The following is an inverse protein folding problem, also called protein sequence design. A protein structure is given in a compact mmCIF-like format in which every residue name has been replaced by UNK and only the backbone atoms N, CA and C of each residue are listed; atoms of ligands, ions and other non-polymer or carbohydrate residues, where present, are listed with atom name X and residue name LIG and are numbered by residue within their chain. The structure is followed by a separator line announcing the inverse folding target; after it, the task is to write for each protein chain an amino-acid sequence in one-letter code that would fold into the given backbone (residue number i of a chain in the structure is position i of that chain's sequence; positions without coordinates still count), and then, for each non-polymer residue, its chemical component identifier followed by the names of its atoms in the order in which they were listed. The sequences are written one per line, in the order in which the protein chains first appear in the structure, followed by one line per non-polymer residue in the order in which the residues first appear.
data_IF_135168441560
#
_entry.id   IF_135168441560
#
_cell.length_a   1.000
_cell.length_b   1.000
_cell.length_c   1.000
_cell.angle_alpha   90.00
_cell.angle_beta   90.00
_cell.angle_gamma   90.00
#
_symmetry.space_group_name_H-M   'P 1'
#
loop_
_entity.id
_entity.type
_entity.pdbx_description
1 polymer ?
#
# COMPACT_ATOMS: atom_id res chain seq x y z
N UNK A 1 -27.84 2.61 56.18
CA UNK A 1 -28.01 1.80 56.79
C UNK A 1 -26.52 1.54 57.12
N UNK A 2 -26.11 2.29 58.42
CA UNK A 2 -25.17 2.63 59.93
C UNK A 2 -25.03 1.25 60.02
N UNK A 3 -23.64 1.59 60.12
CA UNK A 3 -22.46 2.16 61.41
C UNK A 3 -22.30 1.06 62.81
N UNK A 4 -20.78 1.34 63.01
CA UNK A 4 -20.57 -0.34 63.62
C UNK A 4 -20.31 -0.02 64.85
N UNK A 5 -19.56 -0.98 65.96
CA UNK A 5 -19.16 -1.27 67.41
C UNK A 5 -18.26 -2.41 67.38
N UNK A 6 -17.51 -2.15 68.42
CA UNK A 6 -17.21 -1.72 69.72
C UNK A 6 -16.16 -1.09 70.42
N UNK A 7 -15.82 0.07 71.39
CA UNK A 7 -14.96 0.67 71.99
C UNK A 7 -15.47 -0.06 73.02
N UNK A 8 -14.37 -0.84 74.27
CA UNK A 8 -14.49 -0.58 75.62
C UNK A 8 -13.85 -0.52 76.31
N UNK A 9 -13.85 1.14 77.16
CA UNK A 9 -13.09 1.78 78.64
C UNK A 9 -13.71 1.32 79.37
N UNK A 10 -13.38 1.12 80.82
CA UNK A 10 -13.88 1.45 81.44
C UNK A 10 -12.43 1.66 83.11
N UNK A 11 -13.05 2.18 84.23
CA UNK A 11 -11.82 3.02 84.82
C UNK A 11 -13.23 3.12 86.33
N UNK A 12 -12.22 3.07 87.04
CA UNK A 12 -13.07 3.35 88.80
C UNK A 12 -13.21 2.16 89.35
N UNK A 13 -13.62 2.40 91.25
CA UNK A 13 -13.03 3.54 91.81
C UNK A 13 -12.17 2.72 93.23
N UNK A 14 -11.98 3.65 94.02
CA UNK A 14 -11.14 3.28 95.53
C UNK A 14 -12.16 3.17 96.84
N UNK A 15 -11.75 2.44 97.30
CA UNK A 15 -12.45 2.38 98.42
C UNK A 15 -11.22 1.80 100.13
N UNK A 16 -11.19 2.85 100.99
CA UNK A 16 -10.83 2.17 102.42
C UNK A 16 -11.29 0.83 103.32
N UNK A 17 -10.35 0.36 103.52
CA UNK A 17 -11.03 0.14 105.08
C UNK A 17 -9.80 -0.94 106.00
N UNK A 18 -9.67 -0.47 107.07
CA UNK A 18 -8.23 -1.04 108.12
C UNK A 18 -7.89 -2.11 108.54
N UNK A 19 -6.65 -2.30 108.26
CA UNK A 19 -5.69 -2.85 110.08
C UNK A 19 -5.37 -3.92 110.00
N UNK A 20 -3.95 -4.80 109.95
CA UNK A 20 -3.23 -5.00 110.90
C UNK A 20 -2.02 -5.38 110.19
N UNK A 21 -1.06 -4.83 111.21
CA UNK A 21 0.28 -4.99 110.97
C UNK A 21 0.86 -6.25 111.33
N UNK A 22 1.36 -7.34 111.00
CA UNK A 22 2.63 -8.19 111.23
C UNK A 22 3.87 -8.14 110.69
N UNK A 23 5.12 -7.30 111.22
CA UNK A 23 6.21 -7.12 110.72
C UNK A 23 6.97 -8.76 110.77
N UNK A 24 7.58 -8.48 109.64
CA UNK A 24 8.52 -9.50 109.43
C UNK A 24 9.85 -8.87 108.45
N UNK A 25 11.34 -8.87 108.94
CA UNK A 25 12.15 -7.73 108.70
C UNK A 25 12.72 -8.58 108.14
N UNK A 26 13.95 -7.85 107.49
CA UNK A 26 15.09 -8.25 106.27
C UNK A 26 14.52 -8.91 105.13
N UNK A 27 15.50 -8.32 103.81
CA UNK A 27 16.54 -7.37 103.35
C UNK A 27 16.89 -6.77 102.08
N UNK A 28 18.00 -5.72 102.22
CA UNK A 28 17.83 -4.54 100.93
C UNK A 28 18.01 -5.12 99.82
N UNK A 29 18.24 -3.30 98.72
CA UNK A 29 18.64 -3.80 97.23
C UNK A 29 19.18 -4.35 96.26
N UNK A 30 18.55 -5.00 95.49
CA UNK A 30 19.26 -5.85 94.69
C UNK A 30 20.44 -5.26 93.82
N UNK A 31 21.35 -5.11 93.64
CA UNK A 31 22.35 -5.05 92.43
C UNK A 31 23.00 -5.73 91.84
N UNK A 32 22.47 -5.91 90.60
CA UNK A 32 22.85 -7.15 89.39
C UNK A 32 24.61 -6.88 88.58
N UNK A 33 25.11 -7.33 89.06
CA UNK A 33 26.24 -7.84 88.91
C UNK A 33 26.55 -8.36 87.78
N UNK A 34 27.15 -7.63 86.14
CA UNK A 34 26.96 -7.98 85.07
C UNK A 34 28.27 -8.00 84.79
N UNK A 35 28.64 -9.37 83.97
CA UNK A 35 29.97 -9.71 83.64
C UNK A 35 30.59 -8.95 82.53
N UNK A 36 31.25 -7.82 82.23
CA UNK A 36 31.85 -7.01 81.38
C UNK A 36 32.17 -7.67 79.51
N UNK A 37 32.32 -9.38 79.81
CA UNK A 37 32.73 -10.41 79.13
C UNK A 37 31.33 -10.50 78.34
N UNK A 38 30.37 -10.41 78.95
CA UNK A 38 28.63 -10.60 78.19
C UNK A 38 28.28 -9.14 77.50
N UNK A 39 29.17 -8.04 77.45
CA UNK A 39 28.67 -6.86 76.65
C UNK A 39 29.14 -6.38 76.04
N UNK A 40 28.72 -6.59 74.77
CA UNK A 40 28.85 -6.22 73.15
C UNK A 40 28.54 -5.16 73.32
N UNK A 41 29.80 -3.96 73.28
CA UNK A 41 30.01 -2.55 73.32
C UNK A 41 30.19 -2.09 71.96
N UNK A 42 29.75 -1.53 70.93
CA UNK A 42 30.10 -0.50 69.41
C UNK A 42 29.94 0.19 70.00
N UNK A 43 30.66 1.07 68.88
CA UNK A 43 31.26 2.50 69.27
C UNK A 43 30.24 3.34 67.94
N UNK A 44 29.26 4.12 68.10
CA UNK A 44 28.43 4.61 66.95
C UNK A 44 29.01 5.85 66.50
N UNK A 45 28.86 6.31 64.89
CA UNK A 45 29.03 6.63 64.50
C UNK A 45 28.19 7.60 63.49
N UNK A 46 28.36 9.24 63.38
CA UNK A 46 27.23 9.98 62.75
C UNK A 46 27.65 9.58 61.29
N UNK A 47 27.10 8.95 60.30
CA UNK A 47 27.01 9.27 59.13
C UNK A 47 25.54 9.07 58.29
N UNK A 48 25.91 9.47 56.95
CA UNK A 48 24.76 9.30 56.21
C UNK A 48 23.78 7.90 55.81
N UNK A 49 22.40 7.83 57.15
CA UNK A 49 21.93 6.87 56.61
C UNK A 49 21.08 7.06 55.30
N UNK A 50 21.31 6.31 54.61
CA UNK A 50 20.28 6.17 53.25
C UNK A 50 19.86 4.81 53.73
N UNK A 51 18.41 5.59 53.94
CA UNK A 51 17.11 4.02 53.58
C UNK A 51 17.02 4.16 52.39
N UNK A 52 17.02 2.27 51.87
CA UNK A 52 16.67 2.32 50.76
C UNK A 52 15.18 1.20 50.63
N UNK A 53 14.01 1.97 50.56
CA UNK A 53 12.58 1.15 50.01
C UNK A 53 12.80 0.66 48.58
N UNK A 54 13.11 -1.18 48.92
CA UNK A 54 13.15 -1.65 47.59
C UNK A 54 11.94 -1.72 46.87
N UNK A 55 11.60 -0.97 45.89
CA UNK A 55 10.48 -0.97 44.62
C UNK A 55 10.85 -1.92 43.53
N UNK A 56 10.19 -2.85 43.57
CA UNK A 56 9.74 -3.59 41.99
C UNK A 56 9.00 -2.86 41.13
N UNK A 57 9.56 -2.34 40.40
CA UNK A 57 9.14 -1.79 38.54
C UNK A 57 9.48 -2.96 37.76
N UNK A 58 8.25 -2.30 36.65
CA UNK A 58 8.39 -3.01 35.55
C UNK A 58 8.69 -2.57 34.13
N UNK A 59 9.55 -2.62 33.63
CA UNK A 59 10.09 -1.67 32.59
C UNK A 59 9.02 -2.22 31.33
N UNK A 60 8.16 -1.12 31.03
CA UNK A 60 7.66 -1.51 29.79
C UNK A 60 7.99 -0.44 28.29
N UNK A 61 7.88 -0.58 27.55
CA UNK A 61 8.72 -0.23 26.06
C UNK A 61 7.58 1.31 26.43
N UNK A 62 8.12 2.31 25.51
CA UNK A 62 7.45 3.55 25.03
C UNK A 62 6.40 3.20 23.91
N UNK A 63 6.74 2.54 22.74
CA UNK A 63 6.21 1.78 21.71
C UNK A 63 6.36 0.77 21.23
N UNK A 64 5.37 -0.13 21.14
CA UNK A 64 5.44 -1.28 20.31
C UNK A 64 4.87 -1.48 19.00
N UNK A 65 4.97 -1.88 18.03
CA UNK A 65 4.89 -2.07 16.86
C UNK A 65 4.15 -3.28 16.68
N UNK A 66 3.15 -3.89 15.75
CA UNK A 66 2.94 -5.44 15.64
C UNK A 66 3.44 -5.29 13.84
N UNK A 67 4.20 -6.14 13.58
CA UNK A 67 4.72 -6.35 11.81
C UNK A 67 3.95 -7.09 11.23
N UNK A 68 2.64 -7.08 10.58
CA UNK A 68 1.92 -7.73 9.91
C UNK A 68 2.14 -8.00 8.37
N UNK A 69 1.88 -9.29 7.69
CA UNK A 69 1.94 -9.18 6.55
C UNK A 69 0.78 -8.96 5.44
N UNK A 70 1.55 -7.94 4.69
CA UNK A 70 0.42 -7.11 3.75
C UNK A 70 0.07 -8.44 2.74
N UNK A 71 0.81 -8.89 2.52
CA UNK A 71 0.36 -10.13 1.59
C UNK A 71 0.75 -11.74 2.12
N UNK A 72 -0.08 -12.42 2.18
CA UNK A 72 0.27 -14.05 2.91
C UNK A 72 1.49 -14.83 1.89
N UNK A 73 1.99 -15.49 2.27
CA UNK A 73 2.88 -16.28 1.22
C UNK A 73 3.52 -17.26 2.94
N UNK A 74 4.28 -18.47 1.84
CA UNK A 74 5.03 -19.40 2.70
C UNK A 74 6.83 -18.60 3.24
N UNK A 75 6.88 -18.80 4.46
CA UNK A 75 8.14 -17.86 4.82
C UNK A 75 9.17 -18.58 3.81
N UNK A 76 10.28 -17.73 3.28
CA UNK A 76 11.19 -18.83 2.43
C UNK A 76 12.92 -18.54 3.22
N UNK A 77 12.53 -17.33 3.74
CA UNK A 77 13.96 -16.95 4.15
C UNK A 77 13.94 -15.57 5.52
N UNK A 78 14.70 -15.37 6.17
CA UNK A 78 15.09 -14.65 7.53
C UNK A 78 15.60 -14.64 7.60
N UNK A 79 16.05 -12.92 7.59
CA UNK A 79 17.68 -11.73 7.62
C UNK A 79 17.47 -11.46 9.27
N UNK A 80 16.91 -11.24 10.21
CA UNK A 80 16.39 -10.98 11.34
C UNK A 80 15.95 -12.46 12.22
N UNK A 81 17.18 -12.03 13.41
CA UNK A 81 16.71 -12.80 14.80
C UNK A 81 16.25 -12.09 15.73
N UNK A 82 15.84 -12.65 16.48
CA UNK A 82 14.96 -11.95 17.95
C UNK A 82 16.09 -11.35 18.36
N UNK A 83 15.37 -10.36 18.84
CA UNK A 83 16.23 -9.22 19.38
C UNK A 83 17.01 -8.67 18.94
N UNK A 84 17.55 -8.59 17.61
CA UNK A 84 18.32 -7.54 16.85
C UNK A 84 17.79 -6.28 16.78
N UNK A 85 18.99 -5.19 16.96
CA UNK A 85 18.58 -4.07 16.05
C UNK A 85 18.09 -3.74 14.87
N UNK A 86 17.16 -3.11 14.55
CA UNK A 86 16.34 -2.88 13.07
C UNK A 86 16.72 -1.58 12.72
N UNK A 87 16.87 -1.42 11.46
CA UNK A 87 16.91 0.01 10.70
C UNK A 87 15.66 0.27 10.34
N UNK A 88 14.52 1.15 10.04
CA UNK A 88 13.41 1.72 9.54
C UNK A 88 14.55 1.09 7.58
N UNK A 89 12.93 -0.09 7.09
CA UNK A 89 13.28 -0.44 5.51
C UNK A 89 14.35 -0.97 5.71
N UNK A 90 14.98 -2.07 6.54
CA UNK A 90 15.70 -3.10 6.88
C UNK A 90 14.61 -4.26 6.50
N UNK A 91 15.05 -5.48 5.48
CA UNK A 91 14.47 -6.77 5.62
C UNK A 91 14.44 -7.35 6.62
N UNK A 92 13.09 -8.16 7.05
CA UNK A 92 13.14 -8.92 7.86
C UNK A 92 12.86 -10.34 7.89
N UNK A 93 11.98 -10.44 6.85
CA UNK A 93 11.30 -11.78 6.33
C UNK A 93 11.62 -11.54 5.00
N UNK A 94 11.27 -13.24 4.19
CA UNK A 94 10.84 -12.84 2.63
C UNK A 94 9.99 -14.12 2.66
N UNK A 95 8.57 -13.40 1.94
CA UNK A 95 7.33 -14.32 2.18
C UNK A 95 7.49 -14.99 0.12
N UNK A 96 7.24 -16.51 0.01
CA UNK A 96 7.06 -16.85 -1.42
C UNK A 96 5.31 -16.92 -1.49
N UNK A 97 5.35 -16.76 -2.86
CA UNK A 97 4.08 -16.55 -3.10
C UNK A 97 3.55 -16.89 -5.09
N UNK A 98 3.24 -18.24 -4.80
CA UNK A 98 3.47 -18.28 -6.13
C UNK A 98 2.02 -18.26 -7.17
N UNK A 99 0.81 -18.10 -6.20
CA UNK A 99 -0.05 -16.77 -7.32
C UNK A 99 0.54 -15.94 -7.52
N UNK A 100 0.36 -15.19 -6.28
CA UNK A 100 0.89 -13.78 -6.82
C UNK A 100 1.94 -13.75 -8.08
N UNK A 101 2.95 -14.04 -7.84
CA UNK A 101 4.13 -14.69 -8.85
C UNK A 101 3.25 -14.63 -10.51
N UNK A 102 2.86 -15.92 -10.21
CA UNK A 102 1.88 -16.08 -11.53
C UNK A 102 0.84 -14.85 -12.39
N UNK A 103 0.40 -14.51 -10.85
CA UNK A 103 -0.71 -13.18 -11.12
C UNK A 103 -0.29 -11.60 -11.87
N UNK A 104 1.36 -11.53 -11.44
CA UNK A 104 2.16 -10.45 -12.15
C UNK A 104 2.29 -11.03 -13.25
N UNK A 105 2.78 -12.72 -13.71
CA UNK A 105 3.04 -12.73 -14.74
C UNK A 105 2.26 -12.57 -16.17
N UNK A 106 1.06 -12.68 -15.73
CA UNK A 106 -0.45 -12.69 -16.38
C UNK A 106 -0.98 -11.60 -16.79
N UNK A 107 -0.65 -10.40 -15.79
CA UNK A 107 -0.37 -9.02 -15.73
C UNK A 107 0.26 -8.36 -16.98
N UNK A 108 1.46 -8.67 -16.50
CA UNK A 108 2.37 -8.33 -17.86
C UNK A 108 2.36 -8.98 -19.35
N UNK A 109 1.94 -10.30 -19.13
CA UNK A 109 1.47 -10.34 -20.52
C UNK A 109 0.04 -9.63 -20.96
N UNK A 110 -0.83 -9.69 -20.24
CA UNK A 110 -1.62 -8.98 -20.58
C UNK A 110 -1.76 -7.33 -21.52
N UNK A 111 -0.69 -6.72 -20.42
CA UNK A 111 0.54 -5.59 -20.85
C UNK A 111 0.84 -5.73 -23.01
N UNK A 112 1.57 -6.82 -22.78
CA UNK A 112 2.82 -7.10 -23.94
C UNK A 112 1.41 -7.64 -25.21
N UNK A 113 -0.03 -8.28 -24.68
CA UNK A 113 -0.71 -8.54 -25.88
C UNK A 113 -1.56 -7.30 -26.02
N UNK A 114 -1.66 -6.04 -24.82
CA UNK A 114 -2.47 -5.15 -25.01
C UNK A 114 -1.78 -4.08 -26.34
N UNK A 115 -0.32 -4.31 -25.94
CA UNK A 115 0.68 -3.41 -27.19
C UNK A 115 0.72 -3.97 -28.35
N UNK A 116 0.76 -5.55 -28.49
CA UNK A 116 0.54 -6.02 -30.11
C UNK A 116 -0.97 -5.59 -30.48
N UNK A 117 -1.84 -5.81 -29.51
CA UNK A 117 -2.85 -5.43 -30.42
C UNK A 117 -2.92 -4.06 -31.07
N UNK A 118 -2.58 -2.65 -30.15
CA UNK A 118 -2.56 -1.34 -30.61
C UNK A 118 -1.48 -1.51 -31.87
N UNK A 119 -0.27 -2.29 -31.84
CA UNK A 119 0.33 -2.11 -33.01
C UNK A 119 -0.52 -2.69 -34.43
N UNK A 120 -0.94 -3.93 -34.62
CA UNK A 120 -1.83 -4.10 -35.55
C UNK A 120 -2.72 -3.45 -35.58
N UNK A 121 -3.62 -2.67 -34.53
CA UNK A 121 -4.61 -2.02 -35.14
C UNK A 121 -4.00 -0.37 -35.86
N UNK A 122 -2.60 -0.16 -35.00
CA UNK A 122 -2.09 1.30 -36.09
C UNK A 122 -1.76 0.71 -37.54
N UNK A 123 -1.34 -0.66 -37.17
CA UNK A 123 -0.63 -0.71 -39.04
C UNK A 123 -1.82 -1.46 -39.88
N UNK A 124 -3.28 -1.48 -39.56
CA UNK A 124 -4.46 -1.86 -40.30
C UNK A 124 -4.75 -0.49 -40.63
N UNK A 125 -4.78 0.45 -39.68
CA UNK A 125 -5.52 1.68 -39.76
C UNK A 125 -4.45 2.75 -41.01
N UNK A 126 -3.11 2.37 -40.94
CA UNK A 126 -2.32 3.10 -41.74
C UNK A 126 -2.59 2.60 -43.59
N UNK A 127 -2.63 0.97 -43.39
CA UNK A 127 -3.01 0.06 -44.62
C UNK A 127 -4.61 1.07 -45.31
N UNK A 128 -5.31 1.14 -44.39
CA UNK A 128 -6.91 1.62 -45.05
C UNK A 128 -6.62 2.74 -45.30
N UNK A 129 -6.08 4.19 -44.42
CA UNK A 129 -5.83 5.12 -45.13
C UNK A 129 -5.05 5.50 -45.95
N UNK A 130 -3.74 4.60 -46.44
CA UNK A 130 -3.29 4.42 -47.59
C UNK A 130 -4.20 4.44 -48.75
N UNK A 131 -4.74 3.24 -48.48
CA UNK A 131 -5.65 2.47 -49.63
C UNK A 131 -6.61 3.85 -49.76
N UNK A 132 -7.66 4.45 -48.91
CA UNK A 132 -8.41 5.63 -49.21
C UNK A 132 -7.50 6.66 -49.71
N UNK A 133 -6.46 6.69 -49.27
CA UNK A 133 -5.49 8.25 -49.79
C UNK A 133 -5.36 7.68 -51.76
N UNK A 134 -4.81 6.63 -52.21
CA UNK A 134 -5.03 6.17 -53.45
C UNK A 134 -6.37 6.27 -54.50
N UNK A 135 -7.45 5.89 -53.23
CA UNK A 135 -9.05 5.98 -54.36
C UNK A 135 -8.95 7.35 -54.11
N UNK A 136 -8.85 8.29 -53.58
CA UNK A 136 -8.47 9.84 -53.67
C UNK A 136 -7.83 10.52 -54.77
N UNK A 137 -6.67 9.43 -55.61
CA UNK A 137 -6.29 10.12 -56.25
C UNK A 137 -6.43 9.75 -57.49
N UNK A 138 -7.25 8.63 -57.31
CA UNK A 138 -8.07 8.28 -58.77
C UNK A 138 -9.01 8.65 -58.84
N UNK A 139 -10.31 8.94 -57.81
CA UNK A 139 -10.99 10.00 -57.86
C UNK A 139 -11.07 11.57 -58.83
N UNK A 140 -9.46 11.85 -58.63
CA UNK A 140 -9.30 13.42 -58.19
C UNK A 140 -8.63 13.13 -59.95
N UNK A 141 -7.90 12.22 -59.98
CA UNK A 141 -7.86 12.50 -62.12
C UNK A 141 -8.45 12.25 -62.47
N UNK A 142 -9.70 11.09 -62.34
CA UNK A 142 -10.89 10.90 -62.90
C UNK A 142 -11.32 12.15 -63.24
N UNK A 143 -11.67 13.11 -62.26
CA UNK A 143 -12.55 14.23 -62.03
C UNK A 143 -12.11 14.98 -63.05
N UNK A 144 -10.66 15.49 -62.69
CA UNK A 144 -9.81 16.32 -63.78
C UNK A 144 -9.90 15.71 -65.40
N UNK A 145 -10.08 14.45 -65.26
CA UNK A 145 -10.24 13.97 -66.79
C UNK A 145 -11.52 14.90 -67.12
N UNK A 146 -12.67 13.69 -66.57
CA UNK A 146 -14.32 14.52 -67.14
C UNK A 146 -14.45 16.10 -66.82
N UNK A 147 -13.60 17.17 -66.46
CA UNK A 147 -13.71 18.10 -66.39
C UNK A 147 -13.04 18.91 -67.33
N UNK A 148 -12.21 18.40 -68.14
CA UNK A 148 -11.06 19.02 -69.06
C UNK A 148 -12.32 18.68 -70.54
N UNK A 149 -13.04 17.72 -70.70
CA UNK A 149 -13.79 16.82 -71.42
C UNK A 149 -15.17 17.50 -71.51
N UNK A 150 -15.69 17.52 -70.39
CA UNK A 150 -16.66 18.52 -70.58
C UNK A 150 -16.71 20.27 -70.80
N UNK A 151 -15.93 20.73 -70.24
CA UNK A 151 -15.15 22.12 -70.82
C UNK A 151 -14.94 21.96 -72.14
N UNK A 152 -13.98 21.39 -72.98
CA UNK A 152 -14.29 20.94 -74.45
C UNK A 152 -15.30 20.75 -74.90
N UNK A 153 -16.39 19.89 -74.84
CA UNK A 153 -17.48 19.59 -75.27
C UNK A 153 -18.84 20.87 -75.34
N UNK A 154 -18.38 21.57 -73.70
CA UNK A 154 -19.10 22.69 -74.03
C UNK A 154 -19.04 23.54 -75.12
N UNK A 155 -17.70 24.37 -75.46
CA UNK A 155 -17.62 25.09 -75.84
C UNK A 155 -17.59 24.60 -77.57
N UNK A 156 -17.03 23.19 -77.35
CA UNK A 156 -17.66 22.81 -79.80
C UNK A 156 -19.43 22.22 -79.51
N UNK A 157 -20.26 22.35 -78.33
CA UNK A 157 -21.71 22.44 -78.35
C UNK A 157 -22.04 23.74 -78.81
N UNK A 158 -21.62 24.49 -78.42
CA UNK A 158 -22.08 26.65 -78.41
C UNK A 158 -21.19 27.07 -79.68
N UNK A 159 -20.25 26.12 -80.40
CA UNK A 159 -20.39 26.61 -81.81
C UNK A 159 -20.57 25.43 -82.37
N UNK A 160 -22.02 24.15 -82.74
CA UNK A 160 -22.85 24.08 -82.94
C UNK A 160 -22.10 22.31 -83.59
N UNK A 161 -20.78 22.11 -82.86
CA UNK A 161 -19.60 20.90 -83.67
C UNK A 161 -20.17 19.52 -83.33
N UNK A 162 -20.88 19.85 -82.01
CA UNK A 162 -20.54 18.39 -81.18
C UNK A 162 -22.57 18.06 -81.06
N UNK A 163 -23.32 17.34 -80.99
CA UNK A 163 -24.52 16.59 -81.03
C UNK A 163 -25.27 17.37 -79.39
N UNK A 164 -26.35 17.50 -79.40
CA UNK A 164 -26.28 17.80 -77.95
C UNK A 164 -26.32 16.21 -77.19
N UNK A 165 -26.60 15.37 -77.26
CA UNK A 165 -26.39 13.50 -76.67
C UNK A 165 -25.30 13.90 -76.22
N UNK A 166 -24.31 13.88 -76.84
CA UNK A 166 -22.59 13.88 -76.36
C UNK A 166 -22.23 15.11 -75.62
N UNK A 167 -22.72 16.22 -75.63
CA UNK A 167 -22.84 16.99 -74.49
C UNK A 167 -23.34 16.68 -73.05
N UNK A 168 -24.42 16.46 -73.12
CA UNK A 168 -25.30 15.78 -71.88
C UNK A 168 -24.27 14.69 -71.38
N UNK A 169 -24.14 13.46 -72.27
CA UNK A 169 -23.29 12.79 -71.61
C UNK A 169 -22.14 12.70 -70.70
N UNK A 170 -21.05 14.08 -71.27
CA UNK A 170 -19.99 14.72 -70.85
C UNK A 170 -20.53 15.39 -69.69
N UNK A 171 -21.48 16.27 -69.77
CA UNK A 171 -22.15 16.76 -67.99
C UNK A 171 -22.32 15.69 -67.30
N UNK A 172 -23.30 14.59 -67.87
CA UNK A 172 -23.35 13.99 -66.19
C UNK A 172 -21.99 13.10 -66.12
N UNK A 173 -21.35 12.49 -66.83
CA UNK A 173 -20.14 11.90 -66.26
C UNK A 173 -19.56 12.90 -65.44
N UNK A 174 -18.84 14.47 -65.46
CA UNK A 174 -18.38 15.07 -64.79
C UNK A 174 -19.02 15.65 -63.68
N UNK A 175 -20.23 15.37 -63.54
CA UNK A 175 -21.07 15.58 -62.49
C UNK A 175 -21.24 14.26 -61.03
N UNK A 176 -21.10 13.39 -62.06
CA UNK A 176 -21.08 11.62 -61.43
C UNK A 176 -19.29 11.76 -60.79
N UNK A 177 -18.52 12.21 -61.69
CA UNK A 177 -16.86 12.29 -60.88
C UNK A 177 -16.54 13.22 -59.81
N UNK A 178 -17.40 14.13 -59.81
CA UNK A 178 -17.39 15.62 -58.74
C UNK A 178 -18.11 14.50 -57.38
N UNK A 179 -19.60 14.56 -57.61
CA UNK A 179 -20.20 13.35 -56.13
C UNK A 179 -18.72 12.29 -55.92
N UNK A 180 -18.47 11.54 -56.64
CA UNK A 180 -17.16 10.47 -56.00
C UNK A 180 -16.68 10.98 -55.63
N UNK A 181 -15.67 12.04 -56.16
CA UNK A 181 -14.60 12.95 -55.06
C UNK A 181 -14.83 13.42 -54.01
N UNK A 182 -16.10 14.44 -53.74
CA UNK A 182 -16.66 14.64 -52.72
C UNK A 182 -17.04 14.03 -51.40
N UNK A 183 -17.55 12.33 -52.07
CA UNK A 183 -17.79 11.36 -51.15
C UNK A 183 -16.07 10.81 -50.90
N UNK A 184 -15.37 10.63 -51.40
CA UNK A 184 -13.77 9.96 -51.27
C UNK A 184 -13.66 11.03 -49.83
N UNK A 185 -13.46 12.25 -50.27
CA UNK A 185 -12.64 13.63 -49.72
C UNK A 185 -14.06 13.36 -48.24
N UNK A 186 -15.01 13.17 -48.04
CA UNK A 186 -15.51 13.00 -46.88
C UNK A 186 -15.31 11.54 -45.83
N UNK A 187 -14.77 10.74 -47.26
CA UNK A 187 -14.86 9.44 -45.97
C UNK A 187 -12.99 9.19 -45.90
N UNK A 188 -12.41 10.36 -45.95
CA UNK A 188 -11.00 10.67 -45.68
C UNK A 188 -10.89 11.21 -44.37
N UNK A 189 -11.89 12.44 -44.53
CA UNK A 189 -12.17 12.74 -43.24
C UNK A 189 -12.47 11.96 -41.98
N UNK A 190 -13.39 11.06 -42.03
CA UNK A 190 -14.21 10.61 -41.27
C UNK A 190 -13.41 9.33 -40.57
N UNK A 191 -12.30 9.03 -41.51
CA UNK A 191 -11.16 8.05 -41.24
C UNK A 191 -10.00 8.42 -40.33
N UNK A 192 -9.86 9.70 -40.44
CA UNK A 192 -9.20 10.61 -39.28
C UNK A 192 -9.64 10.61 -38.30
N UNK A 193 -10.72 10.99 -37.80
CA UNK A 193 -11.69 10.99 -36.42
C UNK A 193 -11.43 9.76 -35.62
N UNK A 194 -12.34 8.80 -36.31
CA UNK A 194 -12.09 7.34 -35.85
C UNK A 194 -11.02 6.76 -35.60
N UNK A 195 -9.62 6.59 -36.67
CA UNK A 195 -8.60 6.59 -35.96
C UNK A 195 -8.20 7.14 -34.92
N UNK A 196 -8.04 8.61 -34.76
CA UNK A 196 -7.37 9.22 -33.48
C UNK A 196 -8.38 8.75 -31.93
N UNK A 197 -9.76 8.34 -32.70
CA UNK A 197 -10.49 7.47 -31.27
C UNK A 197 -10.30 6.79 -30.63
N UNK A 198 -10.14 5.60 -31.80
CA UNK A 198 -9.30 4.37 -31.36
C UNK A 198 -8.32 4.60 -30.73
N UNK A 199 -7.33 5.10 -31.06
CA UNK A 199 -5.70 5.35 -30.54
C UNK A 199 -6.23 6.03 -28.94
N UNK A 200 -7.20 6.57 -29.21
CA UNK A 200 -7.12 7.49 -27.54
C UNK A 200 -7.82 6.81 -26.53
N UNK A 201 -8.99 5.59 -27.07
CA UNK A 201 -8.77 4.69 -26.22
C UNK A 201 -8.30 3.78 -26.18
N UNK A 202 -7.68 3.07 -27.02
CA UNK A 202 -6.44 2.56 -26.18
C UNK A 202 -5.58 2.67 -25.52
N UNK A 203 -4.96 3.84 -25.75
CA UNK A 203 -4.06 4.83 -24.82
C UNK A 203 -4.61 4.68 -23.27
N UNK A 204 -5.61 4.79 -23.27
CA UNK A 204 -6.30 4.85 -21.23
C UNK A 204 -6.52 3.65 -20.97
N UNK A 205 -6.72 2.61 -22.32
CA UNK A 205 -6.54 1.32 -21.56
C UNK A 205 -5.15 0.96 -21.35
N UNK A 206 -3.92 1.19 -21.75
CA UNK A 206 -2.82 1.11 -21.71
C UNK A 206 -2.36 1.79 -20.69
N UNK A 207 -2.46 2.66 -20.40
CA UNK A 207 -2.73 3.38 -18.91
C UNK A 207 -3.19 2.82 -17.42
N UNK A 208 -4.27 2.31 -17.94
CA UNK A 208 -4.87 1.33 -17.03
C UNK A 208 -4.30 -0.03 -16.58
N UNK A 209 -4.25 -0.36 -17.49
CA UNK A 209 -3.14 -1.89 -17.25
C UNK A 209 -1.96 -1.76 -16.83
N UNK A 210 -0.86 -0.47 -16.96
CA UNK A 210 0.17 -0.25 -16.34
C UNK A 210 0.02 -0.03 -15.40
N UNK A 211 -1.43 0.92 -14.87
CA UNK A 211 -1.44 1.42 -12.87
C UNK A 211 -1.50 -0.45 -12.43
N UNK A 212 -2.63 -0.92 -13.22
CA UNK A 212 -2.53 -2.10 -12.36
C UNK A 212 -1.22 -2.94 -12.48
N UNK A 213 -0.40 -2.70 -13.61
CA UNK A 213 0.92 -4.08 -13.35
C UNK A 213 1.91 -3.28 -12.26
N UNK A 214 1.83 -1.66 -12.11
CA UNK A 214 2.26 -1.03 -11.00
C UNK A 214 2.01 -1.52 -9.84
N UNK A 215 0.51 -1.44 -9.53
CA UNK A 215 0.17 -2.34 -8.73
C UNK A 215 0.47 -3.43 -7.78
N UNK A 216 0.15 -4.41 -9.35
CA UNK A 216 0.73 -5.98 -8.76
C UNK A 216 2.70 -6.25 -8.40
N UNK A 217 3.37 -5.10 -9.13
CA UNK A 217 4.56 -5.22 -8.35
C UNK A 217 4.71 -4.76 -7.12
N UNK A 218 3.98 -3.99 -6.47
CA UNK A 218 4.42 -3.20 -4.94
C UNK A 218 3.75 -4.28 -4.35
N UNK A 219 2.72 -5.17 -5.01
CA UNK A 219 2.39 -6.37 -3.87
C UNK A 219 3.45 -7.61 -3.98
N UNK A 220 3.76 -7.90 -5.33
CA UNK A 220 5.04 -8.79 -5.00
C UNK A 220 6.68 -8.50 -4.10
N UNK A 221 6.41 -6.66 -4.51
CA UNK A 221 7.90 -6.40 -3.36
C UNK A 221 7.54 -6.33 -1.81
N UNK A 222 5.92 -6.19 -1.58
CA UNK A 222 5.58 -6.12 -0.30
C UNK A 222 5.81 -8.07 0.47
N UNK A 223 5.74 -8.80 -0.38
CA UNK A 223 6.56 -10.26 -0.32
C UNK A 223 7.59 -10.02 0.56
N UNK A 224 8.31 -9.21 0.79
CA UNK A 224 9.68 -8.98 1.54
C UNK A 224 8.95 -7.66 2.81
N UNK A 225 8.82 -8.21 3.92
CA UNK A 225 8.46 -7.51 4.58
C UNK A 225 9.20 -6.86 5.79
N UNK A 226 9.33 -5.42 5.59
CA UNK A 226 10.82 -4.43 6.35
C UNK A 226 10.46 -4.18 7.53
N UNK A 227 11.08 -3.49 8.33
CA UNK A 227 10.73 -2.78 9.56
C UNK A 227 10.23 -1.42 8.80
N UNK A 228 8.99 -0.82 9.79
CA UNK A 228 8.75 0.68 9.30
C UNK A 228 9.25 1.58 10.33
N UNK A 229 10.02 1.20 11.25
CA UNK A 229 10.87 2.01 12.49
C UNK A 229 11.93 1.58 12.74
N UNK A 230 12.99 1.98 13.03
CA UNK A 230 14.40 1.86 13.86
C UNK A 230 13.46 1.18 15.29
N UNK A 231 14.42 -0.01 15.87
CA UNK A 231 13.79 -0.35 16.82
C UNK A 231 14.60 -2.11 16.92
N UNK A 232 14.24 -2.50 17.86
CA UNK A 232 14.76 -3.67 18.40
C UNK A 232 13.42 -4.66 17.96
N UNK A 233 13.74 -5.63 17.44
CA UNK A 233 12.75 -6.77 17.19
C UNK A 233 12.43 -7.49 18.51
N UNK A 234 11.57 -7.91 19.17
CA UNK A 234 11.18 -8.51 20.62
C UNK A 234 10.38 -9.57 20.61
N UNK A 235 10.03 -9.53 19.16
CA UNK A 235 9.62 -11.47 18.74
C UNK A 235 9.35 -11.48 17.27
N UNK A 236 9.52 -12.55 16.99
CA UNK A 236 9.29 -13.23 15.47
C UNK A 236 8.90 -14.54 15.72
N UNK A 237 7.52 -14.46 15.50
CA UNK A 237 6.76 -16.01 15.93
C UNK A 237 6.32 -16.09 14.08
N UNK A 238 7.36 -16.45 13.37
CA UNK A 238 8.12 -17.09 11.75
C UNK A 238 8.92 -18.05 11.63
N UNK A 239 8.56 -19.24 11.19
CA UNK A 239 9.47 -20.04 11.25
C UNK A 239 9.57 -20.16 9.58
N UNK A 240 10.36 -20.78 9.16
CA UNK A 240 11.20 -21.18 7.38
C UNK A 240 10.52 -22.43 7.21
N UNK A 241 9.30 -22.03 6.00
CA UNK A 241 8.35 -22.85 5.80
C UNK A 241 6.69 -22.65 6.19
N UNK A 242 6.46 -21.96 7.24
CA UNK A 242 5.46 -22.11 7.94
C UNK A 242 4.18 -20.81 6.60
N UNK A 243 3.07 -20.93 6.60
CA UNK A 243 2.48 -20.26 5.88
C UNK A 243 1.91 -18.94 6.58
N UNK A 244 2.20 -17.71 6.53
CA UNK A 244 1.76 -16.71 7.14
C UNK A 244 0.51 -16.32 6.14
N UNK A 245 -1.02 -15.92 6.72
CA UNK A 245 -1.83 -15.22 6.35
C UNK A 245 -1.92 -13.96 6.25
N UNK A 246 -2.64 -13.07 5.24
CA UNK A 246 -2.79 -11.39 5.22
C UNK A 246 -3.35 -11.09 5.93
N UNK A 247 -2.68 -10.06 7.15
CA UNK A 247 -2.73 -9.49 8.10
C UNK A 247 -2.90 -10.06 9.44
N UNK A 248 -2.31 -11.57 9.34
CA UNK A 248 -1.90 -11.87 10.72
C UNK A 248 -0.62 -10.97 11.46
N UNK A 249 -0.61 -10.27 12.27
CA UNK A 249 0.89 -10.22 13.26
C UNK A 249 1.49 -12.11 13.10
N UNK A 250 2.54 -11.31 13.26
CA UNK A 250 3.93 -12.60 13.02
C UNK A 250 5.25 -11.71 13.43
N UNK A 251 5.30 -10.69 13.88
CA UNK A 251 6.47 -10.17 14.75
C UNK A 251 5.87 -9.18 15.56
N UNK A 252 6.80 -8.41 16.66
CA UNK A 252 6.41 -7.00 17.60
C UNK A 252 7.89 -6.83 17.17
N UNK A 253 7.62 -4.94 17.46
CA UNK A 253 9.23 -4.25 17.54
C UNK A 253 8.64 -3.15 18.35
N UNK A 254 9.96 -2.84 19.29
CA UNK A 254 9.75 -2.00 20.34
C UNK A 254 10.83 -0.89 20.21
N UNK A 255 10.51 0.46 21.29
CA UNK A 255 11.06 1.46 20.61
C UNK A 255 11.91 1.70 22.89
#
# INVERSE_FOLDING_TARGET
MDNPQTAFARRHPAGATAGRAVYYFGAGPSQLTVDPTRLTISVVRRGSFQEFIPVSGVVLPETSIFLDALEGGRVEEKFVEDGALMKKGQPVLRLSNADLELSLVNQETAVLNLLTQMQISRNAAQQNTNARLNQLADADNAYHEAERVYRLNKNLYEQKVIAQQEFKQAEQAYRYQQRRLGLSRHILGQDSSATRQEQGQAARSYTRMQNALDLMRRKVGDLVVRAPIDGQLTSLDAEIGQSINKGSAWASSTR
#
